data_IF_856657377075
#
_entry.id   IF_856657377075
#
_cell.length_a   1.000
_cell.length_b   1.000
_cell.length_c   1.000
_cell.angle_alpha   90.00
_cell.angle_beta   90.00
_cell.angle_gamma   90.00
#
_symmetry.space_group_name_H-M   'P 1'
#
loop_
_entity.id
_entity.type
_entity.pdbx_description
1 polymer ?
#
# COMPACT_ATOMS: atom_id res chain seq x y z
N UNK A 1 -8.37 22.21 19.18
CA UNK A 1 -7.99 20.99 20.01
C UNK A 1 -7.23 19.87 19.58
N UNK A 2 -5.92 19.97 19.95
CA UNK A 2 -5.55 18.51 19.19
C UNK A 2 -6.47 17.28 19.71
N UNK A 3 -6.20 16.63 18.42
CA UNK A 3 -7.00 15.18 18.89
C UNK A 3 -6.92 14.68 19.76
N UNK A 4 -7.47 14.12 20.78
CA UNK A 4 -7.10 13.67 22.02
C UNK A 4 -6.74 11.47 22.05
N UNK A 5 -7.23 11.42 20.85
CA UNK A 5 -7.45 10.17 20.07
C UNK A 5 -5.86 10.11 19.52
N UNK A 6 -4.92 9.16 20.68
CA UNK A 6 -3.46 9.05 19.82
C UNK A 6 -3.25 8.08 18.60
N UNK A 7 -4.44 7.56 17.90
CA UNK A 7 -4.32 7.36 16.59
C UNK A 7 -4.49 8.31 15.80
N UNK A 8 -4.97 9.51 16.13
CA UNK A 8 -5.41 10.60 15.08
C UNK A 8 -4.32 11.35 15.30
N UNK A 9 -3.24 11.53 16.29
CA UNK A 9 -2.02 11.70 16.58
C UNK A 9 -1.37 12.05 15.04
N UNK A 10 -0.16 13.03 14.95
CA UNK A 10 0.95 12.99 14.21
C UNK A 10 2.09 12.11 14.70
N UNK A 11 2.62 11.42 14.01
CA UNK A 11 3.80 10.90 14.08
C UNK A 11 4.92 11.24 13.03
N UNK A 12 6.19 11.21 13.57
CA UNK A 12 7.22 11.16 13.13
C UNK A 12 7.93 9.87 12.86
N UNK A 13 7.82 9.18 11.84
CA UNK A 13 9.04 8.03 11.47
C UNK A 13 10.24 8.89 10.76
N UNK A 14 11.05 8.64 11.91
CA UNK A 14 12.79 8.74 11.09
C UNK A 14 12.63 10.32 10.70
N UNK A 15 12.95 10.63 9.41
CA UNK A 15 12.63 11.68 8.58
C UNK A 15 11.29 12.06 8.16
N UNK A 16 10.06 11.46 7.91
CA UNK A 16 8.92 11.34 7.50
C UNK A 16 7.95 11.75 8.32
N UNK A 17 7.14 13.32 8.24
CA UNK A 17 6.10 13.42 9.36
C UNK A 17 4.96 12.87 8.54
N UNK A 18 3.75 12.17 9.50
CA UNK A 18 3.26 11.46 8.96
C UNK A 18 1.33 12.00 9.88
N UNK A 19 0.32 12.56 9.13
CA UNK A 19 -0.59 13.01 9.64
C UNK A 19 -1.61 12.39 10.80
N UNK A 20 -1.17 10.82 11.11
CA UNK A 20 -2.13 10.21 11.88
C UNK A 20 -0.99 9.33 12.25
N UNK A 21 -1.75 8.12 12.75
CA UNK A 21 -0.64 6.97 12.89
C UNK A 21 -1.50 5.54 12.32
N UNK A 22 -2.63 5.64 11.12
CA UNK A 22 -3.07 4.91 10.68
C UNK A 22 -2.66 4.77 9.05
N UNK A 23 -2.01 3.03 9.23
CA UNK A 23 -1.60 2.67 7.74
C UNK A 23 -2.42 1.65 7.49
N UNK A 24 -1.61 1.37 5.79
CA UNK A 24 -2.43 0.14 5.33
C UNK A 24 -0.65 -0.63 5.06
N UNK A 25 -0.58 -1.75 5.43
CA UNK A 25 0.56 -2.81 4.98
C UNK A 25 0.28 -3.37 4.10
N UNK A 26 1.39 -3.27 3.20
CA UNK A 26 2.05 -4.13 2.33
C UNK A 26 0.97 -5.63 2.01
N UNK A 27 0.17 -5.72 0.90
CA UNK A 27 -0.09 -6.66 0.83
C UNK A 27 -0.82 -6.93 -0.41
N UNK A 28 -1.06 -8.05 -1.10
CA UNK A 28 -1.23 -8.08 -2.42
C UNK A 28 -2.97 -8.17 -2.43
N UNK A 29 -3.81 -7.25 -2.91
CA UNK A 29 -4.91 -7.65 -3.26
C UNK A 29 -5.29 -8.87 -4.32
N UNK A 30 -4.44 -8.91 -5.38
CA UNK A 30 -4.54 -9.88 -6.51
C UNK A 30 -5.60 -9.00 -7.75
N UNK A 31 -5.23 -7.78 -7.91
CA UNK A 31 -6.20 -6.96 -8.59
C UNK A 31 -4.85 -6.86 -9.96
N UNK A 32 -3.86 -7.59 -10.02
CA UNK A 32 -2.95 -7.42 -11.42
C UNK A 32 -3.99 -7.91 -12.70
N UNK A 33 -3.40 -7.59 -13.57
CA UNK A 33 -3.58 -8.05 -15.12
C UNK A 33 -2.40 -8.46 -15.51
N UNK A 34 -2.17 -9.47 -16.34
CA UNK A 34 -0.85 -9.66 -16.67
C UNK A 34 0.34 -9.69 -16.06
N UNK A 35 0.10 -9.75 -14.77
CA UNK A 35 1.25 -9.73 -13.44
C UNK A 35 1.34 -7.57 -13.27
N UNK A 36 0.61 -7.06 -13.67
CA UNK A 36 1.02 -5.47 -13.97
C UNK A 36 -0.53 -4.66 -13.00
N UNK A 37 0.38 -3.42 -12.13
CA UNK A 37 -0.76 -3.15 -11.92
C UNK A 37 -1.59 -2.22 -13.00
N UNK A 38 -3.54 -2.32 -12.66
CA UNK A 38 -4.15 -1.94 -13.66
C UNK A 38 -5.03 -0.78 -13.38
N UNK A 39 -5.97 0.45 -13.73
CA UNK A 39 -6.67 0.99 -12.60
C UNK A 39 -7.45 0.51 -11.99
N UNK A 40 -8.18 -0.97 -11.68
CA UNK A 40 -8.43 -1.22 -10.26
C UNK A 40 -7.76 -1.39 -9.39
N UNK A 41 -6.49 -1.37 -9.72
CA UNK A 41 -4.98 -1.51 -8.41
C UNK A 41 -4.70 -0.31 -7.86
N UNK A 42 -4.94 0.51 -9.03
CA UNK A 42 -4.66 2.58 -8.74
C UNK A 42 -5.79 2.64 -7.69
N UNK A 43 -7.29 2.88 -8.31
CA UNK A 43 -8.06 3.03 -7.72
C UNK A 43 -8.45 2.83 -6.43
N UNK A 44 -7.27 1.34 -5.68
CA UNK A 44 -7.78 0.68 -4.22
C UNK A 44 -6.79 1.47 -3.53
N UNK A 45 -5.90 1.72 -4.36
CA UNK A 45 -5.26 2.87 -3.27
C UNK A 45 -5.51 4.19 -3.34
N UNK A 46 -5.95 4.34 -4.12
CA UNK A 46 -6.22 6.07 -4.42
C UNK A 46 -7.47 6.25 -3.41
N UNK A 47 -8.55 5.28 -3.29
CA UNK A 47 -9.52 5.21 -1.98
C UNK A 47 -8.89 5.50 -0.76
N UNK A 48 -8.12 4.58 -0.61
CA UNK A 48 -7.35 4.08 0.93
C UNK A 48 -6.73 5.97 1.29
N UNK A 49 -6.34 6.28 -0.04
CA UNK A 49 -5.30 7.88 0.06
C UNK A 49 -6.53 8.82 0.78
N UNK A 50 -7.72 8.75 -0.54
CA UNK A 50 -9.02 9.67 0.30
C UNK A 50 -9.69 9.18 1.48
N UNK A 51 -9.29 7.95 2.06
CA UNK A 51 -9.75 8.11 3.44
C UNK A 51 -9.33 8.65 4.62
N UNK A 52 -7.93 9.12 4.18
CA UNK A 52 -7.09 9.65 5.19
C UNK A 52 -5.49 8.91 6.11
N UNK A 53 -5.60 7.59 5.61
CA UNK A 53 -4.43 6.66 5.83
C UNK A 53 -3.12 7.94 5.71
N UNK A 54 -2.31 7.81 6.88
CA UNK A 54 -1.20 8.80 6.53
C UNK A 54 0.26 7.64 5.74
N UNK A 55 0.14 6.54 5.34
CA UNK A 55 1.03 5.56 4.68
C UNK A 55 0.02 4.86 4.33
N UNK A 56 0.16 4.47 3.11
CA UNK A 56 -0.34 2.73 2.43
C UNK A 56 1.13 2.72 1.71
N UNK A 57 0.81 1.50 2.26
CA UNK A 57 2.36 0.66 1.29
C UNK A 57 1.90 -0.43 0.48
N UNK A 58 1.96 -0.24 -0.71
CA UNK A 58 1.75 -1.07 -2.28
C UNK A 58 2.42 -2.15 -2.24
N UNK A 59 1.43 -3.06 -2.79
CA UNK A 59 2.11 -4.82 -3.60
C UNK A 59 1.89 -5.52 -2.04
N UNK A 60 2.33 -6.77 -2.35
CA UNK A 60 2.57 -7.88 -0.83
C UNK A 60 3.44 -8.76 -1.53
N UNK A 61 4.64 -8.36 -1.75
CA UNK A 61 5.99 -8.70 -2.26
C UNK A 61 5.86 -9.07 -3.88
N UNK A 62 6.48 -8.56 -4.65
CA UNK A 62 6.89 -8.94 -6.42
C UNK A 62 7.76 -10.30 -6.39
N UNK A 63 7.30 -10.75 -7.71
CA UNK A 63 8.31 -11.38 -8.43
C UNK A 63 9.18 -10.69 -9.26
N UNK A 64 10.19 -11.56 -9.20
CA UNK A 64 11.35 -10.84 -9.68
C UNK A 64 12.10 -11.19 -10.90
N UNK A 65 11.64 -12.71 -10.94
CA UNK A 65 11.76 -13.71 -12.09
C UNK A 65 11.08 -14.32 -12.58
N UNK A 66 11.26 -14.67 -14.18
CA UNK A 66 9.90 -15.28 -15.17
C UNK A 66 9.84 -16.56 -14.15
N UNK A 67 10.70 -17.23 -13.77
CA UNK A 67 10.65 -18.41 -13.24
C UNK A 67 10.35 -19.04 -11.98
N UNK A 68 9.83 -17.51 -10.88
CA UNK A 68 9.50 -17.76 -9.80
C UNK A 68 7.63 -17.65 -10.00
N UNK A 69 7.00 -18.59 -9.32
CA UNK A 69 5.40 -18.27 -9.19
C UNK A 69 5.07 -17.26 -8.43
N UNK A 70 4.19 -16.22 -8.64
CA UNK A 70 3.16 -15.91 -8.23
C UNK A 70 1.93 -16.64 -6.80
N UNK A 71 2.32 -16.64 -6.29
CA UNK A 71 1.69 -17.15 -4.93
C UNK A 71 0.35 -16.99 -5.10
N UNK A 72 0.17 -15.59 -5.03
CA UNK A 72 -1.24 -14.60 -4.73
C UNK A 72 -1.15 -13.30 -5.64
N UNK A 73 -1.51 -13.62 -7.03
CA UNK A 73 -1.33 -12.87 -7.97
C UNK A 73 -0.65 -11.56 -7.00
N UNK A 74 0.86 -11.71 -7.44
CA UNK A 74 1.65 -10.80 -7.37
C UNK A 74 2.16 -9.92 -8.39
N UNK A 75 2.34 -8.87 -8.23
CA UNK A 75 3.23 -7.75 -9.12
C UNK A 75 4.19 -8.49 -10.06
N UNK A 76 4.15 -8.63 -11.08
CA UNK A 76 5.90 -8.72 -11.44
C UNK A 76 6.59 -7.81 -11.77
N UNK A 77 7.77 -7.51 -11.19
CA UNK A 77 8.84 -6.95 -11.39
C UNK A 77 10.02 -7.01 -12.41
N UNK A 78 9.97 -7.78 -12.83
CA UNK A 78 10.44 -8.64 -13.61
C UNK A 78 10.10 -7.74 -15.15
N UNK A 79 9.14 -7.44 -15.29
CA UNK A 79 8.40 -6.78 -16.76
C UNK A 79 8.41 -5.49 -16.59
#
# INVERSE_FOLDING_TARGET
>A
MPHTDPLLQPYRLKHLELRNRIMSSAHEPAYSVDGMPTDRYRLYHVEKARGGIALNMTAGSAVVAEDSPAAFGNLHAYK
#
